data_IF_445197963572
#
_entry.id   IF_445197963572
#
_cell.length_a   1.000
_cell.length_b   1.000
_cell.length_c   1.000
_cell.angle_alpha   90.00
_cell.angle_beta   90.00
_cell.angle_gamma   90.00
#
_symmetry.space_group_name_H-M   'P 1'
#
loop_
_entity.id
_entity.type
_entity.pdbx_description
1 polymer ?
#
# COMPACT_ATOMS: atom_id res chain seq x y z
N UNK A 1 5.19 4.24 -12.94
CA UNK A 1 4.53 3.71 -12.62
C UNK A 1 4.35 3.34 -10.91
N UNK A 2 3.23 4.01 -10.19
CA UNK A 2 2.62 3.53 -8.89
C UNK A 2 1.96 2.65 -8.48
N UNK A 3 1.97 1.60 -7.67
CA UNK A 3 1.12 0.70 -7.19
C UNK A 3 1.11 1.07 -6.02
N UNK A 4 -0.21 1.22 -5.48
CA UNK A 4 -0.67 0.85 -3.93
C UNK A 4 -1.74 -0.40 -3.41
N UNK A 5 -1.63 -0.52 -2.22
CA UNK A 5 -1.96 -1.67 -1.76
C UNK A 5 -2.87 -1.27 -0.38
N UNK A 6 -3.90 -2.00 -0.14
CA UNK A 6 -4.74 -1.60 0.48
C UNK A 6 -5.86 -3.10 1.25
N UNK A 7 -5.91 -3.64 2.55
CA UNK A 7 -6.60 -4.90 2.88
C UNK A 7 -6.66 -4.98 4.17
N UNK A 8 -7.24 -6.07 4.68
CA UNK A 8 -7.53 -6.31 6.30
C UNK A 8 -6.41 -5.98 7.24
N UNK A 9 -6.00 -5.51 7.86
CA UNK A 9 -4.78 -5.19 9.54
C UNK A 9 -5.31 -6.58 9.51
N UNK A 10 -5.92 -7.35 10.15
CA UNK A 10 -6.07 -8.85 10.93
C UNK A 10 -6.61 -10.11 10.26
N UNK A 11 -6.63 -9.69 9.06
CA UNK A 11 -7.02 -11.34 8.33
C UNK A 11 -5.49 -11.58 8.30
N UNK A 12 -5.94 -13.25 8.50
CA UNK A 12 -5.06 -14.20 7.96
C UNK A 12 -4.63 -14.83 7.00
N UNK A 13 -3.74 -14.36 5.87
CA UNK A 13 -3.55 -14.79 4.53
C UNK A 13 -2.38 -15.82 4.91
N UNK A 14 -2.71 -16.61 3.58
CA UNK A 14 -2.16 -17.98 3.40
C UNK A 14 -1.34 -17.74 1.65
N UNK A 15 -0.30 -18.82 1.58
CA UNK A 15 0.43 -19.26 0.76
C UNK A 15 -0.53 -18.61 -0.77
N UNK A 16 -1.44 -19.24 -0.96
CA UNK A 16 -2.22 -19.09 -2.15
C UNK A 16 -2.49 -17.48 -2.43
N UNK A 17 -2.74 -16.44 -1.09
CA UNK A 17 -2.76 -15.33 -1.61
C UNK A 17 -1.90 -14.40 -1.87
N UNK A 18 -0.19 -15.02 -1.35
CA UNK A 18 0.56 -14.34 -1.38
C UNK A 18 1.20 -14.47 -3.16
N UNK A 19 0.74 -16.13 -3.77
CA UNK A 19 1.14 -16.35 -4.90
C UNK A 19 0.09 -15.11 -5.93
N UNK A 20 -0.93 -15.30 -5.48
CA UNK A 20 -1.82 -14.51 -6.68
C UNK A 20 -1.71 -12.99 -6.31
N UNK A 21 -1.20 -12.67 -5.30
CA UNK A 21 -1.21 -10.84 -5.33
C UNK A 21 0.71 -11.05 -5.87
N UNK A 22 1.22 -12.03 -5.58
CA UNK A 22 2.72 -11.18 -6.77
C UNK A 22 2.61 -11.89 -8.33
N UNK A 23 1.64 -12.60 -8.22
CA UNK A 23 1.17 -12.80 -9.87
C UNK A 23 0.23 -10.97 -10.57
N UNK A 24 0.09 -11.10 -9.93
CA UNK A 24 -1.23 -9.50 -10.25
C UNK A 24 -0.22 -8.47 -9.81
N UNK A 25 0.82 -8.33 -9.46
CA UNK A 25 1.64 -7.52 -9.33
C UNK A 25 2.50 -7.44 -11.05
N UNK A 26 2.95 -9.09 -10.80
CA UNK A 26 3.80 -8.82 -12.26
C UNK A 26 3.09 -8.59 -13.53
N UNK A 27 1.64 -9.02 -13.33
CA UNK A 27 0.98 -8.53 -14.64
C UNK A 27 0.26 -7.10 -15.25
N UNK A 28 -0.31 -6.44 -13.69
CA UNK A 28 -0.08 -4.73 -13.75
C UNK A 28 1.33 -4.07 -13.49
N UNK A 29 2.36 -4.59 -13.67
CA UNK A 29 3.97 -3.90 -13.66
C UNK A 29 4.22 -3.59 -15.24
N UNK A 30 3.96 -5.29 -15.45
CA UNK A 30 4.43 -5.47 -16.94
C UNK A 30 5.94 -5.13 -17.06
N UNK A 31 6.60 -5.22 -16.31
CA UNK A 31 8.16 -5.24 -16.30
C UNK A 31 8.88 -3.84 -15.85
N UNK A 32 7.30 -2.79 -15.67
CA UNK A 32 7.83 -1.77 -15.78
C UNK A 32 8.54 -1.33 -14.03
N UNK A 33 9.26 -0.86 -14.30
CA UNK A 33 10.17 0.45 -13.12
C UNK A 33 8.69 0.90 -12.39
N UNK A 34 8.46 0.58 -10.92
CA UNK A 34 7.45 0.54 -10.12
C UNK A 34 8.21 0.91 -8.63
N UNK A 35 6.89 2.28 -8.63
CA UNK A 35 7.22 2.80 -7.29
C UNK A 35 6.12 2.35 -6.10
N UNK A 36 6.23 1.39 -5.07
CA UNK A 36 5.30 0.61 -4.63
C UNK A 36 5.09 1.12 -3.65
N UNK A 37 4.00 1.91 -2.93
CA UNK A 37 3.39 2.82 -2.10
C UNK A 37 3.06 2.11 -0.83
N UNK A 38 3.22 1.96 0.27
CA UNK A 38 2.91 0.85 1.31
C UNK A 38 2.42 2.08 2.67
N UNK A 39 1.33 1.83 3.28
CA UNK A 39 1.51 2.50 4.69
C UNK A 39 1.60 1.93 5.85
N UNK A 40 2.51 0.47 5.76
CA UNK A 40 3.37 0.24 6.41
C UNK A 40 2.68 -0.68 7.93
N UNK A 41 1.25 -1.02 7.75
CA UNK A 41 0.34 -1.22 9.04
C UNK A 41 -0.48 -2.45 8.30
N UNK A 42 -0.14 -3.62 9.24
CA UNK A 42 -1.41 -4.89 8.99
C UNK A 42 -0.77 -5.32 8.57
N UNK A 43 -1.44 -6.84 8.19
CA UNK A 43 -0.99 -8.05 7.87
C UNK A 43 -1.23 -8.08 6.22
N UNK A 44 -1.96 -6.97 5.51
CA UNK A 44 -2.06 -7.51 4.24
C UNK A 44 -0.73 -6.51 4.11
N UNK A 45 -0.29 -5.63 4.40
CA UNK A 45 0.62 -4.45 3.96
C UNK A 45 1.90 -5.41 4.14
N UNK A 46 2.11 -6.37 5.11
CA UNK A 46 3.25 -7.76 5.54
C UNK A 46 3.46 -8.34 4.20
N UNK A 47 2.28 -8.80 3.82
CA UNK A 47 2.04 -9.67 2.55
C UNK A 47 2.68 -8.71 1.31
N UNK A 48 1.84 -7.43 1.42
CA UNK A 48 2.13 -6.64 0.10
C UNK A 48 4.39 -6.35 0.00
N UNK A 49 4.29 -6.22 1.38
CA UNK A 49 5.57 -5.95 1.10
C UNK A 49 6.74 -7.40 0.90
N UNK A 50 5.99 -8.41 1.52
CA UNK A 50 6.87 -9.66 0.61
C UNK A 50 7.20 -9.69 -0.95
N UNK A 51 5.91 -9.70 -1.14
CA UNK A 51 5.55 -9.78 -2.57
C UNK A 51 6.67 -8.50 -3.22
N UNK A 52 6.15 -7.54 -2.61
CA UNK A 52 7.47 -6.30 -3.43
C UNK A 52 8.86 -6.42 -3.37
N UNK A 53 9.52 -7.34 -2.17
CA UNK A 53 10.50 -7.52 -2.13
C UNK A 53 11.10 -8.42 -2.79
N UNK A 54 10.75 -9.55 -3.64
CA UNK A 54 10.90 -10.32 -4.49
C UNK A 54 11.05 -9.99 -5.96
N UNK A 55 9.47 -9.07 -6.07
CA UNK A 55 9.85 -8.34 -7.25
C UNK A 55 10.75 -7.31 -7.42
N UNK A 56 11.46 -7.25 -6.72
CA UNK A 56 12.44 -6.46 -7.15
C UNK A 56 14.00 -6.80 -6.65
N UNK A 57 14.16 -8.20 -6.69
CA UNK A 57 15.69 -8.79 -6.81
C UNK A 57 15.41 -8.77 -8.13
N UNK A 58 14.28 -8.93 -9.19
CA UNK A 58 14.37 -8.87 -10.66
C UNK A 58 13.96 -7.51 -10.95
N UNK A 59 13.52 -6.59 -10.82
CA UNK A 59 13.11 -5.05 -11.24
C UNK A 59 14.17 -4.67 -10.27
N UNK A 60 15.45 -4.09 -10.17
CA UNK A 60 16.03 -3.94 -9.44
C UNK A 60 15.60 -1.65 -8.99
N UNK A 61 15.60 -1.44 -10.11
CA UNK A 61 15.26 0.46 -10.59
C UNK A 61 13.89 0.70 -9.59
N UNK A 62 12.71 -0.70 -9.36
CA UNK A 62 11.42 -0.48 -8.42
C UNK A 62 11.93 0.10 -7.01
N UNK A 63 11.21 0.80 -6.49
CA UNK A 63 11.36 0.95 -5.33
C UNK A 63 10.10 0.86 -4.53
N UNK A 64 10.42 0.41 -2.55
CA UNK A 64 9.74 0.26 -2.02
C UNK A 64 9.26 1.41 -1.24
N UNK A 65 7.65 2.29 -1.21
CA UNK A 65 8.08 3.81 -0.53
C UNK A 65 6.95 3.45 0.54
N UNK A 66 7.33 4.05 1.89
CA UNK A 66 7.01 4.01 3.19
C UNK A 66 5.96 5.38 3.39
N UNK A 67 4.79 5.47 3.06
CA UNK A 67 3.93 6.61 2.62
C UNK A 67 3.02 6.97 4.89
N UNK A 68 3.54 7.90 5.21
CA UNK A 68 3.78 8.16 6.30
C UNK A 68 2.51 9.28 6.69
N UNK A 69 1.73 9.28 7.93
CA UNK A 69 0.52 10.47 7.63
C UNK A 69 1.12 10.74 8.88
N UNK A 70 2.03 10.79 9.91
CA UNK A 70 2.89 11.49 10.81
C UNK A 70 4.23 11.99 9.96
N UNK A 71 4.42 12.80 10.59
CA UNK A 71 5.71 13.83 10.89
C UNK A 71 6.46 14.05 12.41
N UNK A 72 6.21 13.01 13.25
CA UNK A 72 6.35 13.15 14.84
C UNK A 72 6.98 12.03 15.39
N UNK A 73 7.38 12.07 16.73
CA UNK A 73 8.08 11.07 17.17
C UNK A 73 7.64 9.75 16.96
N UNK A 74 6.40 9.09 16.41
CA UNK A 74 6.31 8.14 15.75
C UNK A 74 6.81 7.65 14.72
N UNK A 75 7.29 8.64 13.80
CA UNK A 75 8.15 8.27 12.74
C UNK A 75 9.36 8.42 13.37
N UNK A 76 9.86 9.29 14.15
CA UNK A 76 11.78 9.31 14.32
C UNK A 76 12.04 8.11 15.38
N UNK A 77 10.97 7.46 16.08
CA UNK A 77 10.85 6.15 16.92
C UNK A 77 11.47 5.11 15.53
N UNK A 78 10.93 5.10 14.64
CA UNK A 78 10.56 3.64 13.74
C UNK A 78 11.82 3.86 12.97
N UNK A 79 12.65 5.02 13.01
CA UNK A 79 13.69 5.51 11.42
C UNK A 79 14.50 4.24 11.23
N UNK A 80 14.97 3.67 12.03
CA UNK A 80 16.18 2.73 11.73
C UNK A 80 15.33 1.53 11.11
N UNK A 81 14.12 0.88 11.76
CA UNK A 81 13.43 -0.06 11.19
C UNK A 81 12.94 0.52 9.48
N UNK A 82 12.00 1.65 9.55
CA UNK A 82 11.86 2.16 8.44
C UNK A 82 12.99 2.40 7.11
N UNK A 83 14.44 2.66 7.41
CA UNK A 83 15.41 3.08 6.48
C UNK A 83 15.89 1.28 5.94
N UNK A 84 15.90 0.71 7.03
CA UNK A 84 16.24 -0.58 6.49
C UNK A 84 15.44 -1.67 5.78
N UNK A 85 13.79 -1.07 5.62
CA UNK A 85 13.07 -1.84 5.44
C UNK A 85 12.17 -1.57 3.71
N UNK A 86 12.23 -0.28 3.79
CA UNK A 86 11.57 0.65 2.45
C UNK A 86 13.36 1.69 1.93
N UNK A 87 12.77 1.67 0.55
CA UNK A 87 13.92 2.85 -0.26
C UNK A 87 13.97 4.19 0.17
N UNK A 88 12.22 4.36 0.36
CA UNK A 88 12.01 6.08 0.75
C UNK A 88 10.65 6.22 1.22
N UNK A 89 10.86 7.71 1.86
CA UNK A 89 9.65 7.59 3.04
C UNK A 89 8.82 9.05 2.47
N UNK A 90 7.71 9.00 2.24
CA UNK A 90 7.16 10.27 1.49
C UNK A 90 5.90 10.91 2.49
N UNK A 91 5.74 11.85 2.68
CA UNK A 91 5.04 12.46 4.02
C UNK A 91 3.88 13.32 2.94
N UNK A 92 2.47 13.41 2.82
CA UNK A 92 2.12 13.96 2.07
C UNK A 92 1.37 15.26 2.46
N UNK A 93 2.20 15.99 2.94
CA UNK A 93 2.18 17.13 3.70
C UNK A 93 0.53 17.24 4.12
N UNK A 94 0.39 16.97 5.60
CA UNK A 94 -0.98 16.96 6.11
C UNK A 94 -0.71 17.60 7.40
N UNK A 95 -0.44 18.60 7.72
CA UNK A 95 -0.40 19.76 8.28
C UNK A 95 -1.10 20.04 9.15
N UNK A 96 -2.29 20.83 7.88
CA UNK A 96 -3.67 21.23 8.24
C UNK A 96 -4.38 20.56 8.37
N UNK A 97 -4.33 18.94 8.35
CA UNK A 97 -5.55 17.79 8.66
C UNK A 97 -5.49 17.50 9.82
N UNK A 98 -6.37 17.65 10.48
CA UNK A 98 -6.60 16.96 11.72
C UNK A 98 -5.78 15.40 12.45
N UNK A 99 -5.30 15.06 13.38
CA UNK A 99 -4.15 13.82 13.43
C UNK A 99 -5.50 12.94 13.44
N UNK A 100 -6.68 12.50 13.98
CA UNK A 100 -7.54 11.74 13.73
C UNK A 100 -8.34 11.11 12.45
N UNK A 101 -7.92 12.33 11.23
CA UNK A 101 -7.81 11.83 9.72
C UNK A 101 -6.64 11.80 9.16
N UNK A 102 -5.87 11.85 9.72
CA UNK A 102 -4.59 11.99 9.10
C UNK A 102 -4.24 10.39 8.25
N UNK A 103 -4.49 9.32 8.45
CA UNK A 103 -4.46 7.83 8.28
C UNK A 103 -5.68 8.03 7.07
N UNK A 104 -6.71 8.33 6.93
CA UNK A 104 -7.71 8.50 6.08
C UNK A 104 -7.11 9.31 4.70
N UNK A 105 -6.84 10.55 5.36
CA UNK A 105 -6.20 11.35 4.38
C UNK A 105 -4.76 11.25 3.47
N UNK A 106 -3.97 10.34 4.06
CA UNK A 106 -2.75 9.28 3.88
C UNK A 106 -3.09 8.60 2.74
N UNK A 107 -4.33 7.77 3.05
CA UNK A 107 -4.78 6.68 2.09
C UNK A 107 -5.61 7.47 0.81
N UNK A 108 -5.96 8.59 0.94
CA UNK A 108 -6.60 9.03 -0.27
C UNK A 108 -5.54 9.73 -1.25
N UNK A 109 -4.55 10.09 -0.41
CA UNK A 109 -3.09 10.49 -1.21
C UNK A 109 -2.76 10.00 -2.08
N UNK A 110 -2.38 8.42 -1.50
CA UNK A 110 -1.80 7.36 -1.82
C UNK A 110 -2.60 6.43 -3.24
N UNK A 111 -4.06 6.89 -3.26
CA UNK A 111 -5.05 6.20 -4.41
C UNK A 111 -4.70 7.39 -4.81
N UNK A 112 -4.86 8.64 -5.37
CA UNK A 112 -4.61 9.84 -5.85
C UNK A 112 -3.45 9.54 -7.09
N UNK A 113 -2.52 9.17 -6.04
CA UNK A 113 -1.02 9.23 -6.41
C UNK A 113 -0.72 8.15 -7.84
N UNK A 114 -1.97 6.68 -7.30
CA UNK A 114 -1.39 5.50 -7.95
C UNK A 114 -2.19 5.58 -9.65
N UNK A 115 -1.19 4.71 -9.89
CA UNK A 115 -1.94 4.15 -11.77
C UNK A 115 -2.44 3.01 -11.65
N UNK A 116 -2.46 2.15 -10.55
CA UNK A 116 -3.05 1.01 -10.12
C UNK A 116 -2.98 0.87 -8.77
N UNK A 117 -4.44 -0.05 -7.95
CA UNK A 117 -4.75 -0.48 -6.37
C UNK A 117 -5.09 -1.49 -6.62
N UNK A 118 -4.56 -2.57 -5.40
CA UNK A 118 -4.32 -3.70 -4.97
C UNK A 118 -4.79 -3.86 -3.96
N UNK A 119 -6.29 -4.18 -3.63
CA UNK A 119 -7.26 -4.77 -2.56
C UNK A 119 -7.16 -6.17 -2.39
N UNK A 120 -7.15 -6.21 -0.94
CA UNK A 120 -8.15 -7.23 -0.53
C UNK A 120 -8.73 -7.03 0.80
N UNK A 121 -10.52 -6.61 -0.05
CA UNK A 121 -11.52 -6.09 0.97
C UNK A 121 -12.61 -7.26 0.92
N UNK A 122 -12.62 -7.67 2.26
CA UNK A 122 -14.01 -8.65 2.24
C UNK A 122 -15.05 -8.26 3.15
N UNK A 123 -14.92 -6.95 4.39
CA UNK A 123 -15.87 -6.38 4.84
C UNK A 123 -16.07 -5.36 4.49
N UNK A 124 -17.48 -4.62 4.56
CA UNK A 124 -18.11 -3.54 3.86
C UNK A 124 -17.68 -2.24 5.12
N UNK A 125 -16.66 -2.32 5.90
CA UNK A 125 -16.55 -1.69 6.97
C UNK A 125 -14.82 -1.32 6.88
N UNK A 126 -14.90 -0.32 7.66
CA UNK A 126 -13.35 -0.34 7.88
C UNK A 126 -12.40 0.99 6.88
N UNK A 127 -11.01 0.78 7.34
CA UNK A 127 -10.10 1.58 6.51
C UNK A 127 -9.59 1.36 4.95
N UNK A 128 -9.46 -0.04 4.86
CA UNK A 128 -9.96 -0.37 3.46
C UNK A 128 -10.64 -0.61 2.98
N UNK A 129 -12.01 -0.38 3.15
CA UNK A 129 -13.23 -0.29 2.43
C UNK A 129 -13.42 0.61 2.10
N UNK A 130 -13.03 1.74 2.60
CA UNK A 130 -13.58 3.08 2.64
C UNK A 130 -12.11 3.14 1.25
N UNK A 131 -10.98 3.25 1.51
CA UNK A 131 -10.29 3.07 0.76
C UNK A 131 -10.82 2.75 -0.71
N UNK A 132 -11.34 1.57 -0.82
CA UNK A 132 -11.95 1.31 -2.58
C UNK A 132 -13.39 1.82 -2.79
N UNK A 133 -13.88 2.38 -1.76
CA UNK A 133 -14.94 3.28 -2.14
C UNK A 133 -14.52 4.38 -2.54
N UNK A 134 -13.46 5.47 -1.80
CA UNK A 134 -12.55 6.56 -2.64
C UNK A 134 -12.32 6.30 -3.97
N UNK A 135 -11.31 5.47 -4.50
CA UNK A 135 -10.69 4.40 -5.77
C UNK A 135 -12.11 4.66 -6.95
N UNK A 136 -12.94 3.89 -6.54
CA UNK A 136 -13.86 3.45 -7.36
C UNK A 136 -14.67 5.08 -7.45
N UNK A 137 -14.88 6.13 -6.60
CA UNK A 137 -15.10 7.54 -6.71
C UNK A 137 -14.82 7.92 -7.47
N UNK A 138 -13.09 7.98 -7.49
CA UNK A 138 -12.08 8.41 -8.80
C UNK A 138 -12.04 7.93 -9.94
N UNK A 139 -12.55 7.04 -9.91
CA UNK A 139 -12.49 5.83 -11.44
C UNK A 139 -10.73 5.18 -11.35
N UNK A 140 -10.24 4.84 -10.39
CA UNK A 140 -9.16 4.75 -10.41
C UNK A 140 -9.10 3.19 -10.66
N UNK A 141 -8.24 2.80 -11.70
CA UNK A 141 -8.23 0.80 -12.07
C UNK A 141 -7.32 0.24 -10.75
N UNK A 142 -8.27 -0.62 -10.52
CA UNK A 142 -8.18 -1.52 -9.30
C UNK A 142 -8.29 -3.12 -9.34
N UNK A 143 -7.92 -4.13 -8.57
CA UNK A 143 -8.45 -5.28 -8.71
C UNK A 143 -8.47 -5.54 -7.06
N UNK A 144 -9.55 -6.24 -6.88
CA UNK A 144 -9.82 -6.63 -5.58
C UNK A 144 -9.74 -8.00 -5.13
N UNK A 145 -8.71 -9.13 -4.53
CA UNK A 145 -8.44 -9.94 -4.31
C UNK A 145 -9.06 -10.70 -4.05
N UNK A 146 -9.67 -10.38 -2.95
CA UNK A 146 -10.88 -11.23 -1.89
C UNK A 146 -12.08 -12.11 -3.10
N UNK A 147 -12.43 -12.96 -2.91
CA UNK A 147 -13.31 -13.54 -4.29
C UNK A 147 -14.59 -14.22 -3.38
N UNK A 148 -14.62 -13.62 -2.14
CA UNK A 148 -15.89 -14.20 -1.17
C UNK A 148 -17.18 -14.50 -1.75
#
# INVERSE_FOLDING_TARGET
>A
MVITFFGHAKNTYIKNDEERLYRLIEKVAEGNMVDFFLGGYGNFDSLAKKCVKKYKETHTDSKMVFVTPYLNKWLDDRKVYIEKEYDEVLYPELEQTPLKYAITKRNEWMIEQADYIIFYVQNHFGGAYSALIYAEKINKPYTNLYLG
#
